data_IF_173416895852
#
_entry.id   IF_173416895852
#
_cell.length_a   1.000
_cell.length_b   1.000
_cell.length_c   1.000
_cell.angle_alpha   90.00
_cell.angle_beta   90.00
_cell.angle_gamma   90.00
#
_symmetry.space_group_name_H-M   'P 1'
#
loop_
_entity.id
_entity.type
_entity.pdbx_description
1 polymer ?
#
# COMPACT_ATOMS: atom_id res chain seq x y z
N UNK A 1 -5.54 6.04 21.23
CA UNK A 1 -6.79 5.25 20.85
C UNK A 1 -6.61 4.85 19.52
N UNK A 2 -6.71 3.26 19.35
CA UNK A 2 -6.97 2.13 18.25
C UNK A 2 -7.96 2.55 17.17
N UNK A 3 -7.75 2.85 16.08
CA UNK A 3 -8.95 3.08 14.95
C UNK A 3 -8.39 2.84 13.54
N UNK A 4 -9.34 2.71 12.62
CA UNK A 4 -8.87 2.80 11.42
C UNK A 4 -9.85 3.69 10.56
N UNK A 5 -8.92 4.59 9.34
CA UNK A 5 -9.73 5.15 8.67
C UNK A 5 -9.27 4.43 7.10
N UNK A 6 -10.88 4.58 6.58
CA UNK A 6 -11.21 3.85 5.62
C UNK A 6 -11.30 4.95 4.22
N UNK A 7 -11.07 4.38 2.89
CA UNK A 7 -11.42 5.29 1.24
C UNK A 7 -11.65 4.59 0.85
N UNK A 8 -12.90 4.40 0.04
CA UNK A 8 -13.16 3.48 -0.29
C UNK A 8 -13.35 3.85 -1.99
N UNK A 9 -12.58 3.69 -2.62
CA UNK A 9 -12.62 4.03 -4.20
C UNK A 9 -12.81 3.37 -5.27
N UNK A 10 -12.19 1.62 -4.93
CA UNK A 10 -12.52 0.53 -6.28
C UNK A 10 -13.00 -0.25 -5.25
N UNK A 11 -14.28 -0.82 -6.07
CA UNK A 11 -15.33 -2.18 -5.30
C UNK A 11 -14.28 -3.24 -5.82
N UNK A 12 -13.51 -3.67 -5.28
CA UNK A 12 -13.25 -5.14 -5.25
C UNK A 12 -13.41 -5.96 -4.07
N UNK A 13 -14.45 -5.90 -3.14
CA UNK A 13 -14.82 -6.75 -2.31
C UNK A 13 -15.97 -5.88 -1.42
N UNK A 14 -17.25 -6.68 -1.19
CA UNK A 14 -18.41 -6.39 -0.31
C UNK A 14 -18.00 -5.26 0.99
N UNK A 15 -18.33 -4.01 0.73
CA UNK A 15 -17.86 -3.05 2.01
C UNK A 15 -18.39 -3.24 3.24
N UNK A 16 -19.46 -4.07 3.38
CA UNK A 16 -20.58 -4.21 4.10
C UNK A 16 -19.60 -5.30 5.08
N UNK A 17 -18.72 -6.11 4.48
CA UNK A 17 -18.01 -7.56 4.87
C UNK A 17 -16.68 -6.53 5.64
N UNK A 18 -16.64 -5.51 5.21
CA UNK A 18 -15.33 -4.29 5.97
C UNK A 18 -16.10 -4.24 7.70
N UNK A 19 -17.25 -3.32 7.11
CA UNK A 19 -17.81 -3.07 8.49
C UNK A 19 -18.50 -3.71 9.34
N UNK A 20 -18.85 -5.31 9.29
CA UNK A 20 -19.35 -6.19 9.60
C UNK A 20 -17.88 -6.43 10.64
N UNK A 21 -16.95 -7.04 9.93
CA UNK A 21 -15.82 -7.43 10.20
C UNK A 21 -15.44 -6.64 12.05
N UNK A 22 -14.85 -4.70 11.13
CA UNK A 22 -14.11 -3.77 12.50
C UNK A 22 -15.58 -3.92 13.55
N UNK A 23 -16.76 -3.82 12.86
CA UNK A 23 -17.69 -4.09 14.51
C UNK A 23 -17.29 -5.39 15.15
N UNK A 24 -17.66 -6.46 14.63
CA UNK A 24 -17.04 -7.78 15.55
C UNK A 24 -15.64 -7.76 15.73
N UNK A 25 -14.69 -7.05 15.51
CA UNK A 25 -13.28 -7.42 16.42
C UNK A 25 -13.69 -5.82 17.28
N UNK A 26 -14.06 -5.02 17.31
CA UNK A 26 -14.66 -4.01 18.26
C UNK A 26 -13.86 -2.58 17.81
N UNK A 27 -12.88 -2.62 16.27
CA UNK A 27 -12.34 -1.61 16.03
C UNK A 27 -12.78 -0.73 15.54
N UNK A 28 -12.81 0.64 16.00
CA UNK A 28 -13.48 2.01 15.77
C UNK A 28 -12.73 2.31 14.24
N UNK A 29 -13.46 2.86 13.24
CA UNK A 29 -13.50 3.54 12.02
C UNK A 29 -13.93 4.60 11.68
N UNK A 30 -13.36 5.23 10.99
CA UNK A 30 -14.04 6.86 9.79
C UNK A 30 -13.91 5.90 9.35
N UNK A 31 -15.11 6.05 7.92
CA UNK A 31 -15.42 6.40 6.46
C UNK A 31 -14.47 7.59 5.81
N UNK A 32 -13.62 7.96 5.43
CA UNK A 32 -13.15 8.93 4.55
C UNK A 32 -13.40 9.37 3.08
N UNK A 33 -13.79 10.16 2.14
CA UNK A 33 -13.98 10.33 1.09
C UNK A 33 -13.39 11.51 0.43
N UNK A 34 -13.28 11.78 -1.29
CA UNK A 34 -12.92 12.74 -1.74
C UNK A 34 -13.40 14.35 -1.44
N UNK A 35 -14.56 14.47 -0.54
CA UNK A 35 -14.38 15.42 0.16
C UNK A 35 -13.98 15.90 1.61
N UNK A 36 -13.33 14.62 1.98
CA UNK A 36 -11.67 15.35 3.07
C UNK A 36 -10.74 15.48 2.35
N UNK A 37 -10.51 15.30 1.28
CA UNK A 37 -8.86 15.57 0.97
C UNK A 37 -8.04 16.75 1.38
N UNK A 38 -8.96 17.91 1.42
CA UNK A 38 -7.99 19.28 2.17
C UNK A 38 -8.07 18.77 3.68
N UNK A 39 -8.59 17.85 4.50
CA UNK A 39 -8.09 17.59 5.91
C UNK A 39 -7.34 17.10 6.51
N UNK A 40 -6.77 17.07 7.94
CA UNK A 40 -5.16 16.71 8.16
C UNK A 40 -5.95 15.36 8.35
N UNK A 41 -5.07 14.61 8.36
CA UNK A 41 -4.88 12.98 8.75
C UNK A 41 -5.65 13.06 10.49
N UNK A 42 -4.72 13.55 11.18
CA UNK A 42 -5.25 13.69 12.78
C UNK A 42 -6.25 14.41 12.82
N UNK A 43 -6.84 15.38 11.92
CA UNK A 43 -8.34 15.50 12.38
C UNK A 43 -9.41 14.50 11.81
N UNK A 44 -8.93 13.85 10.90
CA UNK A 44 -9.76 13.13 10.42
C UNK A 44 -10.63 11.83 11.54
N UNK A 45 -9.17 11.71 12.39
CA UNK A 45 -9.04 10.57 13.28
C UNK A 45 -10.34 10.44 14.40
N UNK A 46 -10.44 11.70 14.80
CA UNK A 46 -11.70 12.10 15.75
C UNK A 46 -12.64 12.37 15.14
N UNK A 47 -12.82 12.43 14.24
CA UNK A 47 -14.36 12.34 13.47
C UNK A 47 -14.75 10.63 13.41
N UNK A 48 -16.38 10.35 13.54
CA UNK A 48 -17.09 9.34 13.54
C UNK A 48 -18.16 9.26 12.39
N UNK A 49 -17.32 9.61 11.33
CA UNK A 49 -18.27 9.73 10.26
C UNK A 49 -18.58 7.40 9.61
N UNK A 50 -19.40 7.24 9.89
CA UNK A 50 -19.51 5.44 9.20
C UNK A 50 -20.48 5.18 7.72
N UNK A 51 -20.70 6.11 7.20
CA UNK A 51 -21.79 6.06 5.92
C UNK A 51 -20.81 5.57 5.27
N UNK A 52 -21.29 4.64 4.36
CA UNK A 52 -20.64 4.26 3.15
C UNK A 52 -20.44 5.46 1.98
N UNK A 53 -19.03 5.74 1.57
CA UNK A 53 -18.64 7.01 0.57
C UNK A 53 -18.22 6.72 -0.54
N UNK A 54 -18.60 6.25 -1.96
CA UNK A 54 -17.33 5.75 -2.94
C UNK A 54 -16.72 6.60 -3.34
N UNK A 55 -15.39 6.66 -3.35
CA UNK A 55 -14.55 7.90 -3.47
C UNK A 55 -14.32 7.72 -5.12
N UNK A 56 -14.57 9.13 -6.21
CA UNK A 56 -13.41 8.48 -7.37
C UNK A 56 -12.47 8.99 -7.91
N UNK A 57 -12.19 10.29 -6.75
CA UNK A 57 -10.49 11.04 -6.78
C UNK A 57 -9.61 9.84 -7.35
N UNK A 58 -9.10 9.19 -6.19
CA UNK A 58 -8.46 7.87 -6.44
C UNK A 58 -8.95 6.66 -6.31
N UNK A 59 -9.17 5.90 -7.23
CA UNK A 59 -9.51 4.73 -7.73
C UNK A 59 -8.89 3.10 -6.67
N UNK A 60 -8.53 3.78 -6.07
CA UNK A 60 -8.04 2.84 -4.87
C UNK A 60 -8.90 2.25 -3.62
N UNK A 61 -8.46 1.05 -2.63
CA UNK A 61 -8.75 1.13 -1.39
C UNK A 61 -8.23 1.30 -0.58
N UNK A 62 -7.75 2.21 0.39
CA UNK A 62 -6.50 2.45 1.94
C UNK A 62 -7.21 2.35 2.62
N UNK A 63 -6.61 1.60 3.70
CA UNK A 63 -6.86 1.58 5.25
C UNK A 63 -5.88 2.35 5.80
N UNK A 64 -5.79 2.79 6.88
CA UNK A 64 -4.44 3.58 7.86
C UNK A 64 -5.16 3.29 9.09
N UNK A 65 -4.34 2.42 9.75
CA UNK A 65 -4.22 1.80 11.23
C UNK A 65 -3.48 3.27 12.16
N UNK A 66 -4.67 3.37 13.39
CA UNK A 66 -4.09 4.47 14.13
C UNK A 66 -3.70 3.81 15.63
N UNK A 67 -2.97 3.64 15.92
CA UNK A 67 -2.88 3.29 17.54
C UNK A 67 -2.81 2.03 18.12
N UNK A 68 -1.83 1.34 16.97
CA UNK A 68 -1.67 0.22 16.75
C UNK A 68 -0.43 -0.14 16.68
N UNK A 69 0.23 -1.32 17.53
CA UNK A 69 1.24 -1.91 16.72
C UNK A 69 1.70 -2.79 15.55
N UNK A 70 2.46 -2.74 15.06
CA UNK A 70 2.98 -4.04 14.05
C UNK A 70 2.31 -5.65 13.88
N UNK A 71 2.54 -6.32 14.98
CA UNK A 71 1.47 -7.49 15.19
C UNK A 71 0.44 -7.32 15.27
N UNK A 72 -0.18 -6.43 15.53
CA UNK A 72 -1.97 -6.21 16.10
C UNK A 72 -1.91 -5.69 14.59
N UNK A 73 -1.97 -4.98 13.59
CA UNK A 73 -1.82 -4.79 12.16
C UNK A 73 -1.54 -5.97 11.36
N UNK A 74 -1.15 -6.67 11.42
CA UNK A 74 -0.29 -7.69 10.81
C UNK A 74 -1.48 -8.98 10.95
N UNK A 75 -2.36 -8.51 12.59
CA UNK A 75 -3.18 -10.18 12.41
C UNK A 75 -4.47 -9.51 12.24
N UNK A 76 -4.70 -8.09 11.93
CA UNK A 76 -6.01 -7.81 11.78
C UNK A 76 -6.15 -7.90 9.81
N UNK A 77 -4.81 -7.45 9.23
CA UNK A 77 -4.86 -7.95 7.90
C UNK A 77 -5.28 -9.35 7.67
N UNK A 78 -4.30 -10.82 8.30
CA UNK A 78 -4.72 -11.95 7.97
C UNK A 78 -6.08 -12.21 8.25
N UNK A 79 -6.91 -11.89 9.18
CA UNK A 79 -7.74 -12.14 9.19
C UNK A 79 -9.26 -11.61 8.14
N UNK A 80 -8.81 -10.34 7.81
CA UNK A 80 -9.41 -9.38 6.78
C UNK A 80 -9.25 -10.63 5.31
N UNK A 81 -7.91 -10.80 5.45
CA UNK A 81 -7.66 -11.59 3.71
C UNK A 81 -8.31 -13.02 4.03
N UNK A 82 -8.37 -13.41 5.23
CA UNK A 82 -9.13 -14.77 5.17
C UNK A 82 -10.81 -14.41 4.68
N UNK A 83 -11.31 -13.49 4.93
CA UNK A 83 -12.90 -13.24 4.40
C UNK A 83 -12.82 -12.64 2.81
N UNK A 84 -11.41 -12.90 2.69
CA UNK A 84 -11.58 -11.91 0.93
C UNK A 84 -11.00 -10.95 0.92
N UNK A 85 -11.02 -10.18 1.98
CA UNK A 85 -11.20 -8.52 2.07
C UNK A 85 -9.32 -8.11 1.98
N UNK A 86 -9.32 -7.20 1.64
CA UNK A 86 -7.74 -7.23 0.23
C UNK A 86 -7.94 -5.66 0.36
N UNK A 87 -7.47 -4.25 1.15
CA UNK A 87 -7.02 -3.42 0.79
C UNK A 87 -5.45 -3.34 -0.43
N UNK A 88 -5.79 -2.61 -1.38
CA UNK A 88 -4.34 -2.22 -2.49
C UNK A 88 -3.38 -1.49 -1.59
N UNK A 89 -3.60 -0.44 -0.81
CA UNK A 89 -2.90 0.62 0.25
C UNK A 89 -2.83 0.56 1.78
N UNK A 90 -1.82 0.41 2.18
CA UNK A 90 -2.49 -0.02 3.95
C UNK A 90 -1.21 0.84 4.20
N UNK A 91 -1.36 1.87 5.43
CA UNK A 91 -0.41 2.77 5.99
C UNK A 91 -0.83 2.41 7.72
N UNK A 92 0.23 2.60 8.28
CA UNK A 92 0.19 2.94 9.75
C UNK A 92 0.70 4.35 9.96
N UNK A 93 -0.45 5.32 10.78
CA UNK A 93 -0.04 6.77 11.46
C UNK A 93 1.44 6.66 12.43
N UNK A 94 1.49 7.76 11.55
CA UNK A 94 3.33 8.05 12.27
C UNK A 94 3.35 9.28 12.77
N UNK A 95 4.08 9.84 13.29
CA UNK A 95 4.10 11.16 13.77
C UNK A 95 4.45 12.42 12.36
N UNK A 96 4.50 11.41 11.34
CA UNK A 96 4.58 12.42 9.90
C UNK A 96 3.27 12.87 9.40
N UNK A 97 2.70 11.51 9.11
CA UNK A 97 1.55 11.16 7.93
C UNK A 97 0.42 11.88 8.87
N UNK A 98 0.44 11.75 9.83
CA UNK A 98 -0.73 12.72 10.99
C UNK A 98 -0.84 14.18 10.49
N UNK A 99 -0.20 14.89 10.42
CA UNK A 99 0.36 16.22 9.63
C UNK A 99 -0.23 16.21 8.08
N UNK A 100 -0.63 15.33 7.50
CA UNK A 100 -0.71 15.68 5.85
C UNK A 100 -2.48 15.54 5.52
N UNK A 101 -2.58 16.47 5.11
CA UNK A 101 -3.62 16.22 4.22
C UNK A 101 -3.85 14.53 3.74
N UNK A 102 -5.22 14.33 3.58
CA UNK A 102 -5.54 13.38 3.06
C UNK A 102 -5.25 12.86 1.80
N UNK A 103 -5.31 13.64 0.95
CA UNK A 103 -4.75 13.50 -0.65
C UNK A 103 -3.12 13.69 -0.93
N UNK A 104 -2.20 14.37 0.03
CA UNK A 104 -0.94 14.01 0.06
C UNK A 104 -0.57 12.46 0.31
N UNK A 105 -1.46 12.09 1.49
CA UNK A 105 -0.84 10.82 1.73
C UNK A 105 -1.80 9.93 0.89
N UNK A 106 -2.72 10.03 0.51
CA UNK A 106 -3.31 9.23 -0.88
C UNK A 106 -2.06 9.27 -2.30
N UNK A 107 -1.38 10.06 -2.64
CA UNK A 107 -0.82 10.62 -3.79
C UNK A 107 0.77 10.01 -3.69
N UNK A 108 1.40 9.85 -2.26
CA UNK A 108 2.37 9.08 -1.64
C UNK A 108 2.14 7.79 -1.68
N UNK A 109 0.90 7.33 -1.11
CA UNK A 109 0.81 5.93 -1.27
C UNK A 109 0.99 5.44 -2.63
N UNK A 110 0.41 6.04 -3.71
CA UNK A 110 -0.09 5.87 -5.00
C UNK A 110 1.39 5.28 -5.58
N UNK A 111 2.10 6.27 -5.63
CA UNK A 111 3.56 6.54 -5.66
C UNK A 111 4.45 4.90 -5.05
N UNK A 112 4.57 5.10 -3.75
CA UNK A 112 5.13 4.38 -2.99
C UNK A 112 5.06 2.79 -3.76
N UNK A 113 3.26 2.52 -3.93
CA UNK A 113 2.98 0.93 -4.44
C UNK A 113 3.33 1.23 -6.09
N UNK A 114 3.37 2.23 -6.69
CA UNK A 114 3.93 2.16 -8.44
C UNK A 114 5.30 1.91 -8.29
N UNK A 115 5.88 2.70 -7.31
CA UNK A 115 7.85 2.05 -7.10
C UNK A 115 7.58 0.94 -6.64
N UNK A 116 7.03 0.13 -5.82
CA UNK A 116 7.42 -1.09 -5.50
C UNK A 116 6.90 -2.08 -6.53
N UNK A 117 6.04 -1.83 -7.49
CA UNK A 117 5.69 -2.57 -8.04
C UNK A 117 6.46 -2.79 -9.55
N UNK A 118 7.39 -1.51 -10.06
CA UNK A 118 8.87 -1.55 -10.69
C UNK A 118 9.50 -2.21 -10.05
N UNK A 119 10.03 -2.49 -8.68
CA UNK A 119 11.23 -2.84 -8.20
C UNK A 119 10.52 -4.17 -8.08
N UNK A 120 9.43 -4.78 -7.72
CA UNK A 120 8.97 -5.84 -7.71
C UNK A 120 9.57 -6.70 -9.18
N UNK A 121 9.31 -6.29 -10.15
CA UNK A 121 9.01 -6.70 -11.66
C UNK A 121 10.57 -6.54 -11.95
N UNK A 122 11.39 -5.64 -11.91
CA UNK A 122 12.78 -5.70 -12.17
C UNK A 122 13.38 -6.52 -10.99
N UNK A 123 13.34 -6.90 -10.01
CA UNK A 123 14.18 -7.81 -9.32
C UNK A 123 14.17 -9.56 -9.76
N UNK A 124 12.79 -9.60 -9.93
CA UNK A 124 11.84 -10.68 -11.02
C UNK A 124 13.16 -11.09 -11.86
N UNK A 125 13.02 -10.27 -12.94
CA UNK A 125 13.52 -10.41 -14.11
C UNK A 125 15.46 -10.64 -13.80
N UNK A 126 15.60 -9.44 -12.96
CA UNK A 126 17.39 -9.73 -12.41
C UNK A 126 17.74 -11.17 -11.92
N UNK A 127 16.64 -11.75 -10.92
CA UNK A 127 16.64 -13.01 -10.48
C UNK A 127 17.26 -14.12 -11.65
N UNK A 128 15.68 -13.98 -12.69
CA UNK A 128 15.38 -14.83 -13.91
C UNK A 128 16.85 -15.22 -14.82
N UNK A 129 17.74 -13.64 -15.00
CA UNK A 129 18.85 -13.15 -15.84
C UNK A 129 19.87 -14.08 -14.63
N UNK A 130 19.73 -14.06 -13.60
CA UNK A 130 21.16 -14.36 -12.70
C UNK A 130 21.17 -16.10 -13.08
N UNK A 131 19.50 -16.99 -13.28
CA UNK A 131 19.59 -18.57 -13.07
C UNK A 131 20.16 -18.67 -14.53
N UNK A 132 20.08 -17.66 -15.62
CA UNK A 132 20.97 -18.52 -17.10
C UNK A 132 22.79 -18.55 -17.03
N UNK A 133 22.73 -19.56 -18.05
CA UNK A 133 23.88 -20.38 -18.03
C UNK A 133 25.24 -19.48 -18.71
N UNK A 134 26.30 -19.42 -18.39
CA UNK A 134 27.52 -18.65 -18.96
C UNK A 134 27.16 -18.67 -20.58
N UNK A 135 26.92 -19.93 -21.74
CA UNK A 135 26.53 -20.14 -22.86
C UNK A 135 25.50 -19.04 -23.09
N UNK A 136 24.30 -19.01 -22.56
CA UNK A 136 22.90 -18.16 -23.04
C UNK A 136 23.54 -16.22 -22.81
N UNK A 137 24.39 -16.35 -21.73
CA UNK A 137 24.59 -14.61 -22.14
C UNK A 137 26.13 -14.22 -22.99
N UNK A 138 26.41 -15.26 -23.28
CA UNK A 138 27.41 -14.85 -24.42
C UNK A 138 26.86 -14.94 -26.49
N UNK A 139 25.35 -15.64 -26.12
CA UNK A 139 25.21 -15.54 -27.30
C UNK A 139 24.43 -13.80 -27.95
N UNK A 140 24.55 -13.68 -29.04
CA UNK A 140 25.09 -12.33 -29.81
C UNK A 140 23.80 -11.47 -29.62
N UNK A 141 22.56 -11.91 -29.27
CA UNK A 141 21.28 -11.34 -29.32
C UNK A 141 21.24 -10.83 -27.80
N UNK A 142 22.01 -11.46 -26.64
CA UNK A 142 21.48 -11.16 -25.17
C UNK A 142 22.96 -9.58 -24.91
N UNK A 143 23.74 -9.73 -26.21
CA UNK A 143 24.32 -8.50 -25.26
C UNK A 143 24.32 -7.01 -25.57
N UNK A 144 22.94 -6.42 -26.02
CA UNK A 144 22.01 -5.42 -26.25
C UNK A 144 21.49 -5.33 -24.85
N UNK A 145 20.93 -6.73 -23.71
CA UNK A 145 20.35 -5.98 -22.63
C UNK A 145 21.01 -6.20 -21.47
N UNK A 146 22.85 -6.46 -21.69
CA UNK A 146 23.38 -6.72 -20.53
C UNK A 146 23.56 -5.33 -19.88
N UNK A 147 23.91 -4.55 -20.55
CA UNK A 147 23.86 -3.02 -19.92
C UNK A 147 22.51 -2.30 -19.49
N UNK A 148 21.49 -2.72 -20.61
CA UNK A 148 20.40 -2.50 -19.14
C UNK A 148 20.00 -3.27 -17.77
N UNK A 149 20.55 -4.55 -17.89
CA UNK A 149 20.07 -5.22 -16.68
C UNK A 149 21.81 -4.99 -15.56
N UNK A 150 22.58 -4.17 -15.66
CA UNK A 150 23.39 -3.98 -15.09
C UNK A 150 23.16 -2.89 -14.73
N UNK A 151 22.46 -1.57 -15.61
CA UNK A 151 21.67 -0.52 -14.51
C UNK A 151 20.91 -0.56 -13.91
N UNK A 152 19.32 -1.45 -14.51
CA UNK A 152 18.49 -1.73 -13.16
C UNK A 152 19.19 -2.39 -12.22
N UNK A 153 20.10 -3.54 -12.21
CA UNK A 153 20.85 -4.02 -10.84
C UNK A 153 21.49 -2.75 -9.98
N UNK A 154 22.18 -2.24 -10.69
CA UNK A 154 23.14 -0.99 -10.17
C UNK A 154 21.50 -0.12 -9.46
N UNK A 155 20.60 0.36 -10.09
CA UNK A 155 19.32 0.84 -9.53
C UNK A 155 19.03 0.49 -8.21
N UNK A 156 18.44 -0.93 -8.67
CA UNK A 156 17.91 -1.41 -7.53
C UNK A 156 18.81 -2.05 -6.18
N UNK A 157 19.44 -1.68 -5.85
CA UNK A 157 21.19 -1.88 -4.92
C UNK A 157 20.90 -0.52 -4.45
N UNK A 158 21.76 0.44 -5.12
CA UNK A 158 21.09 1.59 -4.92
C UNK A 158 19.70 2.77 -4.05
N UNK A 159 19.07 2.12 -4.28
CA UNK A 159 17.28 2.67 -4.06
C UNK A 159 16.29 1.41 -3.23
N UNK A 160 17.50 0.68 -2.97
CA UNK A 160 16.62 -0.59 -2.18
C UNK A 160 15.95 -0.21 -1.15
N UNK A 161 14.58 -0.16 -1.21
CA UNK A 161 13.33 0.16 -0.17
C UNK A 161 13.99 -0.25 1.46
N UNK A 162 13.75 0.93 1.96
CA UNK A 162 14.41 0.37 3.86
C UNK A 162 13.03 -0.32 4.23
N UNK A 163 13.75 -1.30 4.88
CA UNK A 163 13.01 -2.31 5.43
C UNK A 163 11.49 -1.83 7.07
N UNK A 164 12.02 -0.98 7.01
CA UNK A 164 11.47 0.04 8.03
C UNK A 164 10.18 0.56 7.61
N UNK A 165 10.24 0.79 5.99
CA UNK A 165 8.72 1.67 5.47
C UNK A 165 7.93 0.41 5.40
N UNK A 166 8.11 -0.60 5.72
CA UNK A 166 6.91 -1.44 5.47
C UNK A 166 6.31 -1.66 6.55
#
# INVERSE_FOLDING_TARGET
MKKVLLYLGNQVFDYNDVISFLNEENIPYTIISDENKEDIIGDLLITNETNIKISSLFPINFILFAGMNKDEVFAIIQKMQNLNISFSHKAMLTENNIKWNLQALLEEMEEEHAFMLTYNKTHALLKEANSLSYEDYVEETFIPYRDAFLKAYMYIKQNKPDKDTL
#
